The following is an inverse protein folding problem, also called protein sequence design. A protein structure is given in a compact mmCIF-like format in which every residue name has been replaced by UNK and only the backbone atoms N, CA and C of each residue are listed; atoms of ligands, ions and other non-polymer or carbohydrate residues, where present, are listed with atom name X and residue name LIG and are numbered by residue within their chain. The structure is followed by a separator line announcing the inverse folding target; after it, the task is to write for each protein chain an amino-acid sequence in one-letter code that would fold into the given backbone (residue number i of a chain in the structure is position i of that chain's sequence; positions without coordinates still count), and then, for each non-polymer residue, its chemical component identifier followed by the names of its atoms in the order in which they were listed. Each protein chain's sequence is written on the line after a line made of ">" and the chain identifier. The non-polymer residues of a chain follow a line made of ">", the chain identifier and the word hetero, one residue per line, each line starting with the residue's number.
data_IF_128585159500
#
_entry.id   IF_128585159500
#
_cell.length_a   1.000
_cell.length_b   1.000
_cell.length_c   1.000
_cell.angle_alpha   90.00
_cell.angle_beta   90.00
_cell.angle_gamma   90.00
#
_symmetry.space_group_name_H-M   'P 1'
#
loop_
_entity.id
_entity.type
_entity.pdbx_description
1 polymer ?
#
# COMPACT_ATOMS: atom_id res chain seq x y z
N UNK A 1 0.69 -0.48 18.17
CA UNK A 1 -0.23 -1.32 18.80
C UNK A 1 0.78 -2.58 18.57
N UNK A 2 2.27 -2.58 18.71
CA UNK A 2 2.58 -3.72 18.64
C UNK A 2 2.65 -4.83 19.45
N UNK A 3 2.04 -4.89 20.30
CA UNK A 3 1.47 -6.07 20.91
C UNK A 3 0.18 -5.81 22.21
N UNK A 4 -0.78 -7.06 22.81
CA UNK A 4 -1.57 -7.30 23.58
C UNK A 4 -1.59 -6.53 24.79
N UNK A 5 -0.25 -5.84 25.26
CA UNK A 5 0.08 -5.34 26.23
C UNK A 5 -0.08 -3.51 26.72
N UNK A 6 -1.31 -2.68 27.30
CA UNK A 6 -1.19 -2.03 26.81
C UNK A 6 -0.19 -0.70 27.28
N UNK A 7 0.50 -1.20 28.43
CA UNK A 7 2.24 -0.78 28.90
C UNK A 7 2.73 -0.09 27.61
N UNK A 8 2.64 -1.34 26.59
CA UNK A 8 3.75 -0.96 25.35
C UNK A 8 3.13 -0.65 24.11
N UNK A 9 2.34 0.57 24.44
CA UNK A 9 1.29 0.92 23.36
C UNK A 9 2.33 2.02 23.09
N UNK A 10 3.01 2.37 21.80
CA UNK A 10 3.21 4.03 21.35
C UNK A 10 2.73 4.12 20.31
N UNK A 11 3.13 5.59 19.74
CA UNK A 11 2.46 5.74 18.57
C UNK A 11 3.54 5.03 17.37
N UNK A 12 2.22 4.72 16.51
CA UNK A 12 2.49 3.93 15.21
C UNK A 12 1.86 4.81 13.87
N UNK A 13 2.96 5.21 13.03
CA UNK A 13 2.83 5.57 11.05
C UNK A 13 2.43 4.16 10.58
N UNK A 14 2.84 3.14 11.21
CA UNK A 14 2.62 1.94 10.33
C UNK A 14 0.74 1.48 9.85
N UNK A 15 0.67 1.71 8.74
CA UNK A 15 -0.88 1.55 8.45
C UNK A 15 -2.01 0.13 9.02
N UNK A 16 -0.77 -0.72 8.86
CA UNK A 16 -1.15 -2.42 8.96
C UNK A 16 -1.51 -2.17 10.85
N UNK A 17 -0.92 -1.73 11.48
CA UNK A 17 -0.85 -1.62 12.92
C UNK A 17 -2.12 -0.47 13.22
N UNK A 18 -2.48 0.82 12.24
CA UNK A 18 -3.29 1.65 12.40
C UNK A 18 -4.94 0.54 12.09
N UNK A 19 -4.88 0.20 10.80
CA UNK A 19 -6.00 -0.65 10.35
C UNK A 19 -6.45 -1.61 11.54
N UNK A 20 -5.39 -2.31 12.08
CA UNK A 20 -5.16 -3.57 13.11
C UNK A 20 -6.03 -2.76 14.72
N UNK A 21 -5.83 -1.62 15.05
CA UNK A 21 -6.25 -1.16 15.70
C UNK A 21 -7.81 -0.19 15.04
N UNK A 22 -7.79 0.08 14.45
CA UNK A 22 -9.42 0.52 14.04
C UNK A 22 -10.17 -0.75 13.78
N UNK A 23 -10.09 -1.55 13.40
CA UNK A 23 -10.96 -2.97 13.49
C UNK A 23 -11.12 -3.62 15.03
N UNK A 24 -10.15 -3.32 15.82
CA UNK A 24 -10.51 -3.45 17.53
C UNK A 24 -11.09 -2.88 17.78
N UNK A 25 -10.76 -1.03 17.99
CA UNK A 25 -11.22 -0.80 18.64
C UNK A 25 -12.82 -0.30 18.62
N UNK A 26 -13.40 -0.16 19.98
CA UNK A 26 -14.93 -0.27 20.56
C UNK A 26 -15.14 0.78 19.99
N UNK A 27 -14.74 2.34 20.58
CA UNK A 27 -15.16 3.86 20.26
C UNK A 27 -15.54 4.26 19.13
N UNK A 28 -14.43 3.72 18.63
CA UNK A 28 -14.24 4.60 16.97
C UNK A 28 -13.70 3.92 15.62
N UNK A 29 -13.69 2.52 16.00
CA UNK A 29 -13.81 1.67 15.16
C UNK A 29 -14.22 0.66 14.57
N UNK A 30 -14.52 -0.77 14.59
CA UNK A 30 -15.61 -1.63 14.22
C UNK A 30 -15.60 -2.62 15.40
N UNK A 31 -14.96 -2.63 16.72
CA UNK A 31 -15.22 -3.10 17.83
C UNK A 31 -14.94 -4.57 17.69
N UNK A 32 -13.94 -5.55 16.56
CA UNK A 32 -14.06 -6.47 15.89
C UNK A 32 -13.57 -7.54 17.24
N UNK A 33 -14.05 -8.32 18.12
CA UNK A 33 -12.82 -8.80 19.03
C UNK A 33 -11.99 -9.97 18.66
N UNK A 34 -11.18 -9.85 19.61
CA UNK A 34 -9.43 -10.11 18.95
C UNK A 34 -9.43 -11.92 18.67
N UNK A 35 -10.22 -12.60 19.37
CA UNK A 35 -10.39 -13.93 18.36
C UNK A 35 -10.15 -13.89 17.50
N UNK A 36 -10.53 -13.24 16.59
CA UNK A 36 -10.89 -13.17 15.36
C UNK A 36 -9.53 -12.71 14.57
N UNK A 37 -8.52 -12.31 15.50
CA UNK A 37 -6.74 -11.76 15.53
C UNK A 37 -5.91 -12.87 15.34
N UNK A 38 -6.38 -13.13 16.74
CA UNK A 38 -5.15 -13.90 17.64
C UNK A 38 -4.49 -15.33 17.17
N UNK A 39 -4.98 -15.99 16.58
CA UNK A 39 -4.90 -17.50 15.65
C UNK A 39 -3.77 -16.86 14.96
N UNK A 40 -4.00 -15.97 13.74
CA UNK A 40 -2.85 -15.34 12.60
C UNK A 40 -2.08 -14.10 13.23
N UNK A 41 -2.12 -13.74 14.31
CA UNK A 41 -1.69 -12.46 14.62
C UNK A 41 0.09 -12.21 13.84
N UNK A 42 0.72 -13.44 13.77
CA UNK A 42 2.03 -12.99 13.35
C UNK A 42 2.03 -12.79 11.58
N UNK A 43 0.86 -13.40 10.86
CA UNK A 43 0.78 -12.65 9.65
C UNK A 43 0.65 -11.46 9.87
N UNK A 44 -0.68 -10.73 10.96
CA UNK A 44 -0.44 -9.22 11.17
C UNK A 44 1.11 -8.51 10.83
N UNK A 45 1.84 -9.09 11.67
CA UNK A 45 3.52 -8.44 12.18
C UNK A 45 3.98 -8.77 10.92
N UNK A 46 4.21 -9.84 10.10
CA UNK A 46 4.89 -9.73 8.74
C UNK A 46 4.45 -9.00 7.42
N UNK A 47 3.05 -8.77 8.20
CA UNK A 47 2.81 -6.95 7.40
C UNK A 47 3.36 -5.87 7.39
N UNK A 48 3.44 -5.58 9.00
CA UNK A 48 3.65 -4.58 9.89
C UNK A 48 5.13 -4.43 9.35
N UNK A 49 6.13 -5.16 9.07
CA UNK A 49 7.66 -5.27 9.00
C UNK A 49 7.78 -4.79 7.30
N UNK A 50 7.07 -5.47 6.46
CA UNK A 50 6.90 -5.32 5.13
C UNK A 50 6.82 -3.75 4.82
N UNK A 51 5.35 -2.99 5.79
CA UNK A 51 5.42 -1.57 5.52
C UNK A 51 6.68 -0.80 6.34
N UNK A 52 7.54 -1.13 7.58
CA UNK A 52 8.33 -0.94 8.49
C UNK A 52 9.52 -1.05 7.60
N UNK A 53 9.93 -2.21 6.30
CA UNK A 53 10.91 -1.77 5.15
C UNK A 53 12.11 -0.43 5.27
N UNK A 54 12.79 -0.16 5.95
CA UNK A 54 13.54 1.36 5.23
C UNK A 54 14.11 1.04 3.90
N UNK A 55 13.69 2.22 2.87
CA UNK A 55 14.08 2.20 1.55
C UNK A 55 14.76 3.41 1.52
N UNK A 56 15.43 3.55 0.59
CA UNK A 56 16.16 4.99 -0.11
C UNK A 56 15.24 5.51 -1.23
N UNK A 57 14.93 6.44 -1.12
CA UNK A 57 13.95 6.75 -2.17
C UNK A 57 14.97 7.56 -3.58
N UNK A 58 16.08 7.94 -3.43
CA UNK A 58 17.00 8.47 -4.07
C UNK A 58 18.37 8.04 -3.76
N UNK A 59 19.95 8.40 -4.34
CA UNK A 59 21.07 8.49 -4.14
C UNK A 59 20.84 9.65 -3.57
N UNK A 60 21.52 9.53 -2.21
CA UNK A 60 21.50 11.08 -0.86
C UNK A 60 20.48 11.22 -0.23
N UNK A 61 19.33 10.52 -0.13
CA UNK A 61 18.29 10.60 0.73
C UNK A 61 18.23 10.20 1.91
N UNK A 62 17.51 10.48 2.93
CA UNK A 62 17.69 9.89 4.78
C UNK A 62 16.50 8.33 4.18
N UNK A 63 16.99 7.51 4.86
CA UNK A 63 16.37 6.21 4.95
C UNK A 63 14.57 6.70 5.62
N UNK A 64 13.69 6.01 5.00
CA UNK A 64 12.50 5.98 4.98
C UNK A 64 11.87 4.99 5.08
N UNK A 65 10.37 4.92 5.78
CA UNK A 65 9.87 3.01 5.73
C UNK A 65 8.95 3.37 4.72
N UNK A 66 8.74 1.78 4.30
CA UNK A 66 8.10 1.97 2.55
C UNK A 66 6.77 2.21 2.58
N UNK A 67 6.30 2.21 3.62
CA UNK A 67 4.62 2.77 4.21
C UNK A 67 4.43 3.18 4.88
N UNK A 68 4.24 4.96 5.23
CA UNK A 68 3.69 5.39 6.66
C UNK A 68 2.18 5.59 6.19
N UNK A 69 1.16 6.13 7.15
CA UNK A 69 0.04 6.74 7.23
C UNK A 69 -0.24 7.64 8.17
N UNK A 70 -0.68 8.76 7.97
CA UNK A 70 -0.98 9.77 8.84
C UNK A 70 -2.62 10.02 8.57
N UNK A 71 -3.42 8.91 8.30
CA UNK A 71 -4.82 9.33 7.86
C UNK A 71 -5.40 9.30 8.95
N UNK A 72 -6.71 10.25 9.02
CA UNK A 72 -7.60 11.11 9.94
C UNK A 72 -8.86 9.84 9.86
N UNK A 73 -9.26 9.43 10.70
CA UNK A 73 -10.70 8.25 10.71
C UNK A 73 -11.53 9.24 10.85
N UNK A 74 -12.47 9.17 9.64
CA UNK A 74 -13.73 10.08 9.83
C UNK A 74 -15.00 9.02 10.20
N UNK A 75 -15.58 9.46 11.57
CA UNK A 75 -16.34 8.66 12.02
C UNK A 75 -18.28 8.97 11.22
N UNK A 76 -18.10 10.15 10.38
CA UNK A 76 -19.15 9.92 9.75
C UNK A 76 -19.38 9.60 8.24
N UNK A 77 -18.21 8.92 7.96
CA UNK A 77 -18.50 7.67 6.94
C UNK A 77 -18.25 6.20 7.32
N UNK A 78 -18.89 5.67 6.57
CA UNK A 78 -19.47 4.29 6.56
C UNK A 78 -17.32 3.49 7.48
N UNK A 79 -17.57 2.27 8.33
CA UNK A 79 -16.58 2.05 8.75
C UNK A 79 -15.63 1.23 7.38
N UNK A 80 -16.43 0.46 6.54
CA UNK A 80 -15.54 0.10 5.14
C UNK A 80 -14.87 0.92 4.51
N UNK A 81 -15.16 2.13 4.36
CA UNK A 81 -14.57 3.39 3.62
C UNK A 81 -13.22 3.70 4.21
N UNK A 82 -13.16 3.69 5.53
CA UNK A 82 -12.25 3.80 5.95
C UNK A 82 -10.98 2.76 6.41
N UNK A 83 -11.27 1.52 6.22
CA UNK A 83 -10.84 0.11 6.39
C UNK A 83 -10.30 0.22 4.51
N UNK A 84 -10.89 0.82 3.54
CA UNK A 84 -10.17 1.04 2.27
C UNK A 84 -9.08 1.96 1.75
N UNK A 85 -9.51 3.40 2.94
CA UNK A 85 -8.21 3.96 3.10
C UNK A 85 -6.97 3.64 3.95
N UNK A 86 -6.82 2.69 4.79
CA UNK A 86 -5.80 2.03 5.46
C UNK A 86 -5.24 1.06 4.47
N UNK A 87 -6.26 0.31 3.55
CA UNK A 87 -5.68 -1.11 2.91
C UNK A 87 -5.07 -0.04 1.17
N UNK A 88 -5.68 0.78 1.04
CA UNK A 88 -4.76 1.23 -0.28
C UNK A 88 -3.65 2.34 -0.23
N UNK A 89 -3.60 2.89 1.20
CA UNK A 89 -2.25 3.51 1.46
C UNK A 89 -1.35 2.11 1.81
N UNK A 90 -1.65 0.95 2.14
CA UNK A 90 -0.38 0.23 2.33
C UNK A 90 -0.30 -1.12 1.40
N UNK A 91 -1.32 -0.95 -0.24
CA UNK A 91 -1.11 -2.00 -0.70
C UNK A 91 -2.02 -3.42 -0.10
N UNK A 92 -2.48 -2.95 0.77
CA UNK A 92 -2.57 -4.23 1.37
C UNK A 92 -3.85 -5.14 1.04
N UNK A 93 -4.07 -6.43 0.71
CA UNK A 93 -5.50 -7.41 0.94
C UNK A 93 -5.61 -7.37 1.90
N UNK A 94 -7.18 -7.33 2.15
CA UNK A 94 -7.41 -7.89 3.77
C UNK A 94 -9.14 -8.60 3.32
N UNK A 95 -8.75 -9.89 3.93
CA UNK A 95 -9.99 -10.55 3.58
C UNK A 95 -10.71 -11.51 4.88
N UNK A 96 -11.54 -12.16 4.86
CA UNK A 96 -11.92 -12.56 5.90
C UNK A 96 -12.69 -13.82 5.65
N UNK A 97 -11.61 -15.06 6.23
CA UNK A 97 -11.86 -16.76 5.59
C UNK A 97 -11.37 -17.55 7.04
N UNK A 98 -11.70 -18.57 7.11
CA UNK A 98 -11.64 -19.83 8.13
C UNK A 98 -11.65 -19.07 9.45
N UNK A 99 -13.22 -17.76 9.71
CA UNK A 99 -13.48 -17.38 10.95
C UNK A 99 -12.23 -16.50 11.10
N UNK A 100 -11.34 -15.99 10.23
CA UNK A 100 -10.44 -15.12 11.10
C UNK A 100 -10.37 -13.94 9.79
N UNK A 101 -9.97 -12.69 10.52
CA UNK A 101 -9.17 -11.49 9.25
C UNK A 101 -7.78 -11.76 9.31
N UNK A 102 -7.74 -12.29 8.08
CA UNK A 102 -6.26 -12.37 7.32
C UNK A 102 -5.82 -10.98 6.40
N UNK A 103 -4.58 -10.30 6.60
CA UNK A 103 -4.19 -9.07 5.97
C UNK A 103 -2.74 -9.96 5.16
N UNK A 104 -2.70 -9.58 3.94
CA UNK A 104 -1.27 -9.70 3.16
C UNK A 104 -0.92 -8.59 2.55
N UNK A 105 0.33 -7.87 2.51
CA UNK A 105 0.80 -6.44 1.65
C UNK A 105 1.99 -7.10 0.70
N UNK A 106 1.92 -6.38 -0.48
CA UNK A 106 2.09 -6.98 -1.76
C UNK A 106 3.81 -6.62 -1.37
N UNK A 107 4.45 -7.59 -1.45
CA UNK A 107 6.01 -7.64 -1.09
C UNK A 107 6.78 -8.53 -2.24
N UNK A 108 7.96 -7.96 -2.38
CA UNK A 108 8.60 -8.96 -3.34
C UNK A 108 9.05 -10.57 -3.04
N UNK A 109 8.80 -11.24 -3.41
CA UNK A 109 9.21 -12.44 -2.97
C UNK A 109 9.50 -13.62 -3.89
N UNK A 110 9.78 -14.99 -3.89
CA UNK A 110 9.97 -15.73 -4.67
C UNK A 110 8.53 -16.79 -5.17
N UNK A 111 8.84 -17.19 -6.34
CA UNK A 111 7.32 -17.84 -6.66
C UNK A 111 7.25 -19.07 -5.54
N UNK A 112 6.04 -19.12 -5.75
CA UNK A 112 5.34 -20.35 -4.24
C UNK A 112 4.79 -21.22 -5.06
N UNK A 113 4.71 -20.94 -6.98
CA UNK A 113 4.40 -22.49 -7.34
C UNK A 113 4.60 -21.86 -9.09
N UNK A 114 5.09 -22.99 -9.91
CA UNK A 114 5.54 -23.01 -11.17
C UNK A 114 4.03 -23.89 -11.83
N UNK A 115 3.82 -23.03 -12.42
CA UNK A 115 2.71 -23.42 -13.74
C UNK A 115 3.01 -23.67 -15.02
N UNK A 116 3.35 -24.99 -15.27
CA UNK A 116 3.49 -25.55 -16.40
C UNK A 116 2.49 -26.47 -17.28
N UNK A 117 2.49 -26.83 -18.28
CA UNK A 117 1.76 -27.13 -19.58
C UNK A 117 0.62 -28.20 -18.48
N UNK A 118 1.46 -29.23 -17.54
CA UNK A 118 0.90 -30.46 -17.40
C UNK A 118 -0.90 -30.12 -16.09
N UNK A 119 -0.12 -28.32 -15.67
CA UNK A 119 -1.12 -27.99 -14.75
C UNK A 119 -2.32 -27.26 -14.83
N UNK A 120 -2.41 -26.50 -16.58
CA UNK A 120 -2.95 -25.97 -16.74
C UNK A 120 -4.14 -27.07 -17.78
N UNK A 121 -5.23 -26.38 -17.71
CA UNK A 121 -6.35 -27.29 -18.00
C UNK A 121 -7.14 -26.35 -19.05
N UNK A 122 -6.87 -26.23 -20.26
CA UNK A 122 -7.29 -25.29 -21.52
C UNK A 122 -6.34 -24.58 -22.44
N UNK A 123 -6.76 -23.59 -23.21
CA UNK A 123 -5.46 -23.11 -23.88
C UNK A 123 -5.18 -21.87 -23.01
N UNK A 124 -4.03 -21.32 -22.83
CA UNK A 124 -3.31 -19.95 -22.56
C UNK A 124 -3.46 -18.97 -23.54
N UNK A 125 -4.36 -18.14 -23.39
CA UNK A 125 -4.92 -16.89 -24.43
C UNK A 125 -4.02 -15.33 -23.71
N UNK A 126 -2.84 -15.31 -24.59
CA UNK A 126 -1.85 -14.00 -24.29
C UNK A 126 -2.34 -12.91 -24.86
N UNK A 127 -2.66 -12.08 -24.25
CA UNK A 127 -3.41 -10.48 -24.98
C UNK A 127 -2.48 -9.38 -24.40
N UNK A 128 -1.70 -8.69 -25.26
CA UNK A 128 -1.02 -7.70 -25.00
C UNK A 128 -2.03 -6.24 -25.29
N UNK A 129 -1.75 -5.17 -24.29
CA UNK A 129 -2.67 -4.17 -24.26
C UNK A 129 -1.95 -3.10 -25.20
N UNK A 130 -2.62 -2.38 -25.75
CA UNK A 130 -2.23 -1.96 -27.03
C UNK A 130 -1.21 -0.58 -26.44
N UNK A 131 -0.11 0.04 -27.65
CA UNK A 131 0.64 0.88 -27.27
C UNK A 131 -0.01 2.34 -26.83
N UNK A 132 -1.11 2.04 -27.19
CA UNK A 132 -1.70 3.72 -26.68
C UNK A 132 -2.51 3.75 -25.55
N UNK A 133 -2.64 2.42 -25.02
CA UNK A 133 -2.82 2.66 -23.07
C UNK A 133 -1.96 2.26 -22.32
N UNK A 134 -1.07 1.96 -22.63
CA UNK A 134 0.35 2.02 -22.24
C UNK A 134 0.69 3.73 -21.19
N UNK A 135 1.01 3.44 -20.07
CA UNK A 135 1.93 5.16 -19.81
C UNK A 135 3.40 4.77 -18.79
N UNK A 136 3.83 6.12 -19.37
CA UNK A 136 5.28 6.06 -19.32
C UNK A 136 5.82 7.26 -18.26
N UNK A 137 4.51 7.80 -17.50
CA UNK A 137 5.03 8.52 -16.47
C UNK A 137 3.73 8.69 -15.83
N UNK A 138 4.49 8.47 -14.39
CA UNK A 138 3.18 8.38 -13.12
C UNK A 138 3.28 9.60 -12.21
N UNK A 139 2.23 10.95 -11.95
CA UNK A 139 2.26 11.71 -11.54
C UNK A 139 1.13 11.47 -10.41
N UNK A 140 1.41 11.53 -9.07
CA UNK A 140 1.22 11.69 -8.25
C UNK A 140 0.88 12.98 -7.49
N UNK A 141 -0.37 13.37 -6.77
CA UNK A 141 -1.00 14.35 -5.50
C UNK A 141 -0.84 14.05 -4.69
N UNK A 142 -0.32 14.37 -3.76
CA UNK A 142 -0.43 14.02 -2.00
C UNK A 142 0.06 15.49 -1.28
N UNK A 143 -0.49 15.49 -0.04
CA UNK A 143 -0.43 16.12 1.13
C UNK A 143 0.78 16.07 1.51
N UNK A 144 1.74 17.25 1.25
CA UNK A 144 3.17 17.88 1.57
C UNK A 144 3.45 18.36 2.82
N UNK A 145 3.40 17.51 3.92
CA UNK A 145 3.74 18.02 5.97
C UNK A 145 4.53 19.36 5.83
N UNK A 146 5.87 19.14 4.88
CA UNK A 146 6.98 20.55 5.09
C UNK A 146 6.45 21.37 4.14
N UNK A 147 5.35 21.65 3.38
CA UNK A 147 4.53 22.46 2.87
C UNK A 147 3.67 22.96 3.36
N UNK A 148 3.59 22.82 4.88
CA UNK A 148 2.21 23.55 5.62
C UNK A 148 1.03 22.59 4.75
N UNK A 149 0.95 21.37 5.07
CA UNK A 149 -0.01 20.02 4.65
C UNK A 149 -0.98 20.80 2.92
N UNK A 150 0.12 21.44 2.20
CA UNK A 150 -0.61 21.55 1.01
C UNK A 150 -0.45 20.20 0.14
N UNK A 151 -1.27 20.56 -1.06
CA UNK A 151 -1.32 19.75 -2.38
C UNK A 151 0.18 19.80 -2.70
N UNK A 152 0.67 19.19 -3.12
CA UNK A 152 2.33 18.69 -3.69
C UNK A 152 1.99 17.48 -4.78
N UNK A 153 3.35 17.38 -5.55
CA UNK A 153 3.03 16.58 -6.71
C UNK A 153 4.58 15.99 -7.13
N UNK A 154 4.49 14.41 -6.79
CA UNK A 154 5.57 13.49 -6.91
C UNK A 154 5.66 13.28 -8.58
N UNK A 155 6.33 12.69 -9.23
CA UNK A 155 6.03 12.56 -10.28
C UNK A 155 7.44 11.09 -11.01
N UNK A 156 7.36 10.15 -11.58
CA UNK A 156 8.18 9.09 -11.90
C UNK A 156 7.89 8.38 -13.36
N UNK A 157 9.11 8.37 -14.36
CA UNK A 157 10.40 8.58 -13.59
C UNK A 157 10.23 10.34 -13.26
N UNK A 158 11.24 10.74 -12.56
CA UNK A 158 11.82 12.20 -12.34
C UNK A 158 12.33 12.82 -13.17
N UNK A 159 11.93 13.94 -13.58
CA UNK A 159 12.02 15.20 -14.48
C UNK A 159 13.63 15.90 -14.49
N UNK A 160 14.87 15.42 -15.04
CA UNK A 160 15.89 16.24 -14.37
C UNK A 160 16.03 17.74 -15.17
N UNK A 161 17.01 18.28 -14.54
CA UNK A 161 16.97 20.10 -14.17
C UNK A 161 16.36 20.51 -15.41
N UNK A 162 16.78 19.48 -16.68
CA UNK A 162 16.94 20.03 -18.22
C UNK A 162 15.33 19.85 -18.57
N UNK A 163 14.17 19.26 -17.95
CA UNK A 163 12.82 18.90 -18.00
C UNK A 163 12.64 17.28 -18.43
N UNK A 164 13.66 16.83 -19.11
CA UNK A 164 13.39 15.60 -19.51
C UNK A 164 13.59 14.30 -18.48
N UNK A 165 13.05 13.27 -18.47
CA UNK A 165 13.11 12.01 -18.06
C UNK A 165 14.56 11.19 -18.26
N UNK A 166 14.86 11.04 -17.80
CA UNK A 166 16.48 10.56 -17.82
C UNK A 166 16.25 8.66 -18.46
N UNK A 167 15.39 8.08 -18.54
CA UNK A 167 14.95 6.79 -19.16
C UNK A 167 13.92 6.89 -20.75
N UNK A 168 13.23 8.33 -20.53
CA UNK A 168 12.53 7.79 -22.27
C UNK A 168 12.73 9.30 -22.73
N UNK A 169 13.44 9.46 -24.07
CA UNK A 169 13.06 10.73 -24.81
C UNK A 169 12.43 10.27 -25.82
N UNK A 170 11.77 10.25 -25.37
CA UNK A 170 10.20 10.17 -26.25
C UNK A 170 9.45 11.15 -26.44
N UNK A 171 8.87 11.47 -27.60
CA UNK A 171 8.23 13.01 -27.34
C UNK A 171 6.89 12.96 -27.77
N UNK A 172 6.08 11.48 -27.00
CA UNK A 172 4.66 11.47 -26.87
C UNK A 172 4.71 10.74 -25.26
N UNK A 173 5.41 11.36 -24.37
CA UNK A 173 4.60 11.16 -22.76
C UNK A 173 3.41 10.84 -22.25
N UNK A 174 2.76 10.08 -22.42
CA UNK A 174 1.16 9.74 -21.75
C UNK A 174 1.24 9.87 -20.32
N UNK A 175 1.10 10.76 -19.34
CA UNK A 175 1.07 11.03 -17.92
C UNK A 175 -0.38 10.12 -17.71
N UNK A 176 -0.29 9.28 -16.45
CA UNK A 176 -1.33 8.97 -16.00
C UNK A 176 -1.69 9.89 -15.14
N UNK A 177 -2.87 10.60 -14.28
CA UNK A 177 -3.01 11.37 -13.06
C UNK A 177 -3.69 10.00 -12.47
N UNK A 178 -2.33 9.87 -11.78
CA UNK A 178 -2.97 9.13 -10.80
C UNK A 178 -3.41 9.60 -9.25
N UNK A 179 -4.73 9.82 -8.91
CA UNK A 179 -4.86 9.67 -7.59
C UNK A 179 -4.61 8.49 -7.09
N UNK A 180 -3.67 8.47 -6.21
CA UNK A 180 -3.07 6.66 -5.94
C UNK A 180 -3.84 5.18 -6.26
N UNK A 181 -3.58 5.30 -7.69
CA UNK A 181 -4.33 4.16 -8.54
C UNK A 181 -2.80 3.53 -9.18
N UNK A 182 -1.72 2.87 -8.69
CA UNK A 182 -0.84 2.30 -9.44
C UNK A 182 -1.49 0.45 -9.58
N UNK A 183 -2.03 0.69 -11.04
CA UNK A 183 -2.66 -0.22 -11.54
C UNK A 183 -2.05 -0.94 -13.02
N UNK A 184 -0.90 -1.41 -12.45
CA UNK A 184 0.29 -1.97 -13.68
C UNK A 184 0.09 -3.10 -14.33
#
# INVERSE_FOLDING_TARGET
>A
HRKDTSSTWEYSDNPIYQLLDYLRNDRFGMGIVNSYFDSNFADWQVAGDVCDTNITPFSGASQIDLMDSHTVVDTSKKAIDNVKDFVRGSRAYLNFTGGKYNILVESTGSASITLTEDNIIGGITVQSKNKNSRYNRVVVSFINPDKNFQSDTAQFPPVDETGLASADQHSTMKTADGGLLLEG
#
